data_IF_000918123373
#
_entry.id   IF_000918123373
#
_cell.length_a   1.000
_cell.length_b   1.000
_cell.length_c   1.000
_cell.angle_alpha   90.00
_cell.angle_beta   90.00
_cell.angle_gamma   90.00
#
_symmetry.space_group_name_H-M   'P 1'
#
loop_
_entity.id
_entity.type
_entity.pdbx_description
1 polymer ?
#
# COMPACT_ATOMS: atom_id res chain seq x y z
N UNK A 1 14.66 0.80 -4.36
CA UNK A 1 15.52 0.97 -3.04
C UNK A 1 14.90 1.94 -1.62
N UNK A 2 14.73 1.82 -0.67
CA UNK A 2 14.58 2.26 0.28
C UNK A 2 14.35 3.64 0.33
N UNK A 3 13.86 5.25 0.60
CA UNK A 3 13.94 6.23 1.06
C UNK A 3 13.71 6.64 2.05
N UNK A 4 14.39 7.03 3.00
CA UNK A 4 12.98 7.77 3.60
C UNK A 4 13.42 9.23 4.16
N UNK A 5 12.30 9.88 4.63
CA UNK A 5 11.85 10.99 4.24
C UNK A 5 11.66 11.95 6.18
N UNK A 6 12.33 12.92 6.05
CA UNK A 6 12.25 13.82 7.51
C UNK A 6 10.77 13.85 7.92
N UNK A 7 9.65 13.29 7.88
CA UNK A 7 8.65 13.49 8.47
C UNK A 7 7.85 12.59 9.35
N UNK A 8 6.87 13.38 10.14
CA UNK A 8 6.63 12.59 11.35
C UNK A 8 4.82 12.11 11.41
N UNK A 9 4.88 12.25 9.82
CA UNK A 9 3.41 11.50 9.48
C UNK A 9 3.86 10.08 9.66
N UNK A 10 2.61 9.22 9.85
CA UNK A 10 2.84 7.79 9.67
C UNK A 10 2.77 7.29 8.30
N UNK A 11 3.57 6.98 7.31
CA UNK A 11 3.48 6.72 6.02
C UNK A 11 4.69 5.88 5.22
N UNK A 12 3.87 4.96 4.81
CA UNK A 12 5.00 4.12 3.87
C UNK A 12 4.25 4.21 2.48
N UNK A 13 5.06 3.84 0.77
CA UNK A 13 4.14 3.60 -0.22
C UNK A 13 5.16 3.63 -0.90
N UNK A 14 4.90 2.77 -2.40
CA UNK A 14 6.13 2.45 -3.45
C UNK A 14 5.52 3.77 -4.09
N UNK A 15 6.70 4.90 -4.46
CA UNK A 15 6.72 5.63 -5.44
C UNK A 15 7.60 5.46 -6.59
N UNK A 16 7.03 5.79 -8.04
CA UNK A 16 7.12 5.85 -9.33
C UNK A 16 7.17 4.85 -9.81
N UNK A 17 7.40 4.96 -11.59
CA UNK A 17 6.32 4.92 -12.85
C UNK A 17 6.50 3.14 -13.05
N UNK A 18 8.00 2.94 -13.12
CA UNK A 18 8.54 1.61 -13.43
C UNK A 18 9.01 0.52 -13.05
N UNK A 19 9.80 1.32 -12.33
CA UNK A 19 10.50 0.45 -10.71
C UNK A 19 10.29 1.43 -9.77
N UNK A 20 9.45 1.15 -9.18
CA UNK A 20 8.93 2.36 -7.55
C UNK A 20 9.90 1.89 -6.73
N UNK A 21 10.18 2.89 -6.24
CA UNK A 21 10.85 2.71 -4.82
C UNK A 21 10.57 3.20 -3.25
N UNK A 22 10.81 2.11 -2.81
CA UNK A 22 10.07 2.29 -1.31
C UNK A 22 10.35 3.54 -0.76
N UNK A 23 9.27 4.58 -0.42
CA UNK A 23 9.24 5.71 0.33
C UNK A 23 8.99 5.68 1.84
N UNK A 24 9.44 5.62 2.84
CA UNK A 24 9.01 5.71 4.01
C UNK A 24 9.30 7.11 4.68
N UNK A 25 8.23 7.44 5.43
CA UNK A 25 8.65 8.66 6.56
C UNK A 25 9.51 7.99 7.60
N UNK A 26 9.94 8.83 8.50
CA UNK A 26 10.53 8.86 9.74
C UNK A 26 9.91 8.91 11.04
N UNK A 27 8.63 9.44 10.61
CA UNK A 27 7.38 8.84 12.12
C UNK A 27 7.03 7.67 12.12
N UNK A 28 6.65 6.90 10.76
CA UNK A 28 6.56 5.60 10.95
C UNK A 28 7.36 4.33 11.35
N UNK A 29 8.66 4.39 11.33
CA UNK A 29 10.24 4.32 11.58
C UNK A 29 10.26 4.23 12.86
N UNK A 30 9.97 5.32 13.56
CA UNK A 30 10.32 5.45 15.00
C UNK A 30 8.58 4.72 15.84
N UNK A 31 7.81 4.50 15.08
CA UNK A 31 7.03 3.81 15.86
C UNK A 31 6.24 2.74 15.45
N UNK A 32 6.75 1.59 14.74
CA UNK A 32 6.73 0.33 14.42
C UNK A 32 7.74 -0.63 14.88
N UNK A 33 7.50 -1.80 15.64
CA UNK A 33 8.76 -2.80 15.88
C UNK A 33 8.80 -3.58 14.78
N UNK A 34 10.07 -4.17 14.31
CA UNK A 34 10.39 -5.32 13.78
C UNK A 34 9.56 -5.72 12.38
N UNK A 35 7.96 -6.46 13.52
CA UNK A 35 7.63 -7.24 13.04
C UNK A 35 6.38 -6.93 12.41
N UNK A 36 5.60 -5.84 12.81
CA UNK A 36 4.98 -4.58 12.03
C UNK A 36 5.86 -3.87 11.02
N UNK A 37 7.00 -3.57 10.69
CA UNK A 37 7.84 -2.85 10.06
C UNK A 37 7.89 -4.07 8.70
N UNK A 38 8.32 -5.66 8.86
CA UNK A 38 7.71 -6.77 8.21
C UNK A 38 6.39 -7.01 7.08
N UNK A 39 5.89 -6.48 7.80
CA UNK A 39 4.03 -6.28 7.72
C UNK A 39 4.25 -5.29 6.45
N UNK A 40 4.36 -4.06 7.64
CA UNK A 40 4.28 -2.80 5.97
C UNK A 40 5.03 -3.18 4.54
N UNK A 41 5.77 -3.86 4.63
CA UNK A 41 7.24 -4.16 3.96
C UNK A 41 6.49 -5.02 2.93
N UNK A 42 6.45 -5.81 3.26
CA UNK A 42 5.52 -7.42 2.83
C UNK A 42 4.20 -6.67 1.70
N UNK A 43 3.25 -5.74 2.72
CA UNK A 43 2.38 -5.17 1.82
C UNK A 43 2.82 -4.02 0.91
N UNK A 44 3.74 -3.12 1.00
CA UNK A 44 4.55 -2.46 0.00
C UNK A 44 5.28 -3.42 -1.03
N UNK A 45 5.75 -4.41 -0.88
CA UNK A 45 6.00 -5.61 -1.93
C UNK A 45 5.39 -6.07 -2.92
N UNK A 46 4.34 -6.23 -2.59
CA UNK A 46 2.62 -6.72 -3.13
C UNK A 46 2.59 -5.50 -4.00
N UNK A 47 2.84 -4.05 -3.68
CA UNK A 47 2.44 -3.14 -5.22
C UNK A 47 3.55 -3.16 -5.73
N UNK A 48 4.27 -3.34 -5.74
CA UNK A 48 5.48 -3.53 -6.63
C UNK A 48 5.74 -4.59 -7.19
N UNK A 49 5.36 -5.89 -6.67
CA UNK A 49 5.43 -7.00 -7.47
C UNK A 49 4.00 -7.04 -8.27
N UNK A 50 2.87 -6.38 -8.10
CA UNK A 50 1.94 -6.90 -9.30
C UNK A 50 1.63 -5.10 -9.84
N UNK A 51 2.79 -4.32 -9.77
CA UNK A 51 3.01 -2.88 -10.55
C UNK A 51 1.73 -2.02 -10.58
N UNK A 52 1.42 -1.82 -9.32
CA UNK A 52 0.16 -1.27 -8.90
C UNK A 52 0.47 0.36 -9.45
N UNK A 53 1.60 0.81 -8.74
CA UNK A 53 1.73 2.24 -9.37
C UNK A 53 1.34 2.39 -10.80
N UNK A 54 1.90 1.80 -11.74
CA UNK A 54 1.57 1.66 -13.23
C UNK A 54 0.74 1.35 -13.80
N UNK A 55 0.04 0.22 -12.92
CA UNK A 55 -1.36 0.15 -13.89
C UNK A 55 -2.62 1.36 -13.19
N UNK A 56 -1.98 2.03 -12.11
CA UNK A 56 -3.55 2.46 -11.32
C UNK A 56 -3.46 3.84 -12.23
N UNK A 57 -1.80 4.15 -12.52
CA UNK A 57 -1.74 5.46 -13.26
C UNK A 57 -2.45 5.67 -14.80
N UNK A 58 -2.62 3.74 -15.73
CA UNK A 58 -3.14 3.82 -16.36
C UNK A 58 -4.82 4.37 -16.05
N UNK A 59 -5.09 3.37 -15.31
CA UNK A 59 -6.66 3.05 -15.27
C UNK A 59 -7.17 4.69 -14.80
N UNK A 60 -6.18 5.46 -13.84
CA UNK A 60 -6.31 6.50 -13.54
C UNK A 60 -6.85 7.67 -14.54
N UNK A 61 -6.23 7.50 -15.72
CA UNK A 61 -6.26 8.08 -16.73
C UNK A 61 -7.56 7.47 -17.43
N UNK A 62 -7.96 6.43 -17.74
CA UNK A 62 -9.04 5.81 -18.16
C UNK A 62 -10.48 6.59 -17.73
N UNK A 63 -10.31 6.00 -15.74
CA UNK A 63 -11.24 7.04 -15.18
C UNK A 63 -11.77 8.68 -15.63
N UNK A 64 -10.47 8.96 -16.34
CA UNK A 64 -11.10 10.12 -16.47
C UNK A 64 -11.82 10.49 -17.65
N UNK A 65 -11.14 9.67 -18.66
CA UNK A 65 -11.92 9.62 -19.53
C UNK A 65 -13.76 8.81 -19.63
N UNK A 66 -13.72 8.38 -18.83
CA UNK A 66 -14.83 7.71 -18.53
C UNK A 66 -16.10 8.50 -17.70
N UNK A 67 -15.56 9.87 -17.08
CA UNK A 67 -16.08 10.60 -16.07
C UNK A 67 -17.87 10.65 -16.27
N UNK A 68 -18.48 11.04 -17.60
CA UNK A 68 -20.05 10.68 -17.84
C UNK A 68 -20.88 9.40 -17.59
N UNK A 69 -19.79 8.33 -17.48
CA UNK A 69 -20.80 7.14 -17.30
C UNK A 69 -20.92 6.49 -16.08
N UNK A 70 -22.07 6.39 -16.28
CA UNK A 70 -22.60 6.05 -14.86
C UNK A 70 -21.65 4.62 -13.79
N UNK A 71 -21.51 5.24 -12.14
CA UNK A 71 -20.94 4.10 -11.50
C UNK A 71 -19.78 4.59 -11.32
N UNK A 72 -18.51 5.07 -12.56
CA UNK A 72 -17.48 4.82 -12.44
C UNK A 72 -16.49 5.32 -11.54
N UNK A 73 -17.43 6.19 -10.35
CA UNK A 73 -16.85 6.28 -9.01
C UNK A 73 -16.87 5.22 -8.26
N UNK A 74 -18.25 4.71 -7.92
CA UNK A 74 -18.20 3.08 -7.58
C UNK A 74 -16.81 2.39 -7.57
N UNK A 75 -17.46 1.95 -8.78
CA UNK A 75 -15.95 0.82 -9.69
C UNK A 75 -14.57 1.03 -9.26
N UNK A 76 -14.38 2.64 -9.38
CA UNK A 76 -13.04 2.71 -9.00
C UNK A 76 -12.67 2.93 -7.21
N UNK A 77 -13.17 3.01 -6.47
CA UNK A 77 -13.27 2.63 -5.28
C UNK A 77 -13.33 1.02 -4.80
N UNK A 78 -14.41 0.50 -5.73
CA UNK A 78 -14.19 -1.00 -5.82
C UNK A 78 -12.75 -1.45 -5.96
N UNK A 79 -12.30 -1.38 -7.46
CA UNK A 79 -11.33 -1.63 -7.75
C UNK A 79 -9.79 -1.14 -6.72
N UNK A 80 -10.23 -0.06 -6.11
CA UNK A 80 -9.05 0.63 -4.97
C UNK A 80 -8.83 -0.59 -3.83
N UNK A 81 -10.33 -0.93 -3.34
CA UNK A 81 -10.40 -1.82 -2.01
C UNK A 81 -9.50 -2.88 -2.67
N UNK A 82 -10.18 -3.60 -3.64
CA UNK A 82 -9.37 -4.84 -3.92
C UNK A 82 -8.43 -5.02 -4.35
N UNK A 83 -7.61 -3.35 -4.83
CA UNK A 83 -5.71 -3.46 -4.64
C UNK A 83 -5.36 -3.67 -2.87
N UNK A 84 -5.94 -2.72 -2.33
CA UNK A 84 -5.39 -3.40 -0.91
C UNK A 84 -5.81 -4.87 -0.23
N UNK A 85 -6.67 -5.47 -0.10
CA UNK A 85 -7.30 -6.40 0.36
C UNK A 85 -6.16 -7.51 -0.66
N UNK A 86 -6.00 -7.37 -1.82
CA UNK A 86 -4.64 -8.51 -2.47
C UNK A 86 -3.43 -8.00 -1.85
N UNK A 87 -3.11 -6.48 -1.20
CA UNK A 87 -1.87 -6.40 -0.87
C UNK A 87 -1.89 -7.29 0.60
N UNK A 88 -2.78 -6.79 1.30
CA UNK A 88 -3.08 -7.38 2.51
C UNK A 88 -2.57 -8.93 2.65
N UNK A 89 -3.55 -9.73 1.82
CA UNK A 89 -3.45 -11.05 1.19
C UNK A 89 -2.10 -11.45 1.33
N UNK A 90 -1.34 -10.92 0.66
CA UNK A 90 -0.07 -11.03 -0.06
C UNK A 90 0.64 -11.36 1.26
N UNK A 91 0.52 -9.95 2.37
CA UNK A 91 1.47 -9.87 3.56
C UNK A 91 1.26 -10.73 4.48
N UNK A 92 0.03 -11.32 4.81
CA UNK A 92 -0.46 -12.43 5.59
C UNK A 92 -0.32 -13.57 5.22
N UNK A 93 0.17 -13.90 3.96
CA UNK A 93 0.81 -15.00 3.82
C UNK A 93 2.25 -15.38 4.17
N UNK A 94 2.96 -14.13 4.04
CA UNK A 94 4.89 -13.88 4.27
C UNK A 94 5.16 -13.24 5.54
N UNK A 95 4.11 -12.97 6.32
CA UNK A 95 4.88 -12.72 7.59
C UNK A 95 3.44 -12.80 8.69
N UNK A 96 3.98 -13.61 10.13
CA UNK A 96 2.95 -14.33 10.77
C UNK A 96 1.58 -13.36 11.37
N UNK A 97 0.65 -14.02 10.57
CA UNK A 97 -0.57 -13.07 10.84
C UNK A 97 -1.19 -12.55 12.16
N UNK A 98 -0.41 -13.04 13.34
CA UNK A 98 -0.47 -12.12 14.83
C UNK A 98 -0.68 -10.67 14.66
N UNK A 99 1.03 -10.73 14.01
CA UNK A 99 1.48 -9.36 14.19
C UNK A 99 1.02 -8.19 13.16
N UNK A 100 0.42 -8.63 12.23
CA UNK A 100 -0.80 -7.96 10.98
C UNK A 100 -2.15 -7.35 12.00
N UNK A 101 -2.72 -7.88 13.08
CA UNK A 101 -3.58 -8.16 14.05
C UNK A 101 -3.72 -6.81 15.23
N UNK A 102 -2.25 -7.30 15.46
CA UNK A 102 -1.97 -6.40 17.00
C UNK A 102 -2.20 -4.86 17.04
N UNK A 103 -1.97 -3.99 16.17
CA UNK A 103 -2.39 -2.61 16.21
C UNK A 103 -3.64 -2.24 15.86
N UNK A 104 -4.60 -3.34 15.59
CA UNK A 104 -5.97 -3.51 15.45
C UNK A 104 -6.78 -3.56 16.95
N UNK A 105 -5.94 -4.72 17.64
CA UNK A 105 -6.77 -5.20 19.07
C UNK A 105 -5.72 -4.35 19.95
N UNK A 106 -5.05 -3.69 20.46
CA UNK A 106 -4.69 -3.12 21.84
C UNK A 106 -3.53 -4.44 22.46
N UNK A 107 -3.04 -5.30 21.84
CA UNK A 107 -2.17 -6.07 22.67
C UNK A 107 -0.94 -5.66 22.83
N UNK A 108 -0.76 -4.77 23.74
CA UNK A 108 1.08 -4.57 24.08
C UNK A 108 1.40 -5.83 24.50
#
# INVERSE_FOLDING_TARGET
VARVIPSQQLFAAQVGFWEPDLVVTQGLLERLNLEQWAAVVAHEEAHRHYRDTFWFLIWGWMRVLSVGLPRTADLWQELITLRELRADRWAAERVDPVVWLRPYFGLH
#
